data_IF_771242357533
#
_entry.id   IF_771242357533
#
_cell.length_a   1.000
_cell.length_b   1.000
_cell.length_c   1.000
_cell.angle_alpha   90.00
_cell.angle_beta   90.00
_cell.angle_gamma   90.00
#
_symmetry.space_group_name_H-M   'P 1'
#
loop_
_entity.id
_entity.type
_entity.pdbx_description
1 polymer ?
#
# COMPACT_ATOMS: atom_id res chain seq x y z
N UNK A 1 -13.39 -12.01 9.63
CA UNK A 1 -13.71 -10.88 8.47
C UNK A 1 -13.40 -9.41 9.07
N UNK A 2 -12.45 -9.28 9.44
CA UNK A 2 -12.36 -7.91 9.80
C UNK A 2 -11.13 -6.79 8.52
N UNK A 3 -11.85 -5.48 8.76
CA UNK A 3 -11.66 -4.17 8.30
C UNK A 3 -11.61 -4.22 6.87
N UNK A 4 -13.06 -4.45 6.53
CA UNK A 4 -13.29 -3.59 4.97
C UNK A 4 -13.62 -2.02 5.35
N UNK A 5 -13.08 -0.95 6.42
CA UNK A 5 -13.67 0.11 6.25
C UNK A 5 -11.85 0.67 7.23
N UNK A 6 -11.03 0.48 6.75
CA UNK A 6 -9.77 1.30 6.52
C UNK A 6 -9.66 2.24 5.56
N UNK A 7 -11.32 3.31 5.46
CA UNK A 7 -11.33 4.20 4.85
C UNK A 7 -10.46 4.37 3.35
N UNK A 8 -11.75 3.52 1.85
CA UNK A 8 -10.56 3.66 1.08
C UNK A 8 -10.29 4.77 0.55
N UNK A 9 -10.89 6.08 0.82
CA UNK A 9 -10.32 7.62 0.49
C UNK A 9 -8.97 7.72 1.31
N UNK A 10 -8.71 6.95 1.99
CA UNK A 10 -7.25 7.60 2.95
C UNK A 10 -5.93 6.63 2.32
N UNK A 11 -6.08 5.65 1.58
CA UNK A 11 -5.35 4.93 0.88
C UNK A 11 -5.05 5.86 -0.78
N UNK A 12 -6.52 6.39 -1.11
CA UNK A 12 -6.37 7.21 -2.45
C UNK A 12 -5.08 8.26 -2.20
N UNK A 13 -5.54 9.28 -0.99
CA UNK A 13 -4.61 10.16 -0.57
C UNK A 13 -3.72 10.22 -0.06
N UNK A 14 -2.96 8.93 0.42
CA UNK A 14 -1.57 8.41 0.75
C UNK A 14 -1.00 8.03 -1.01
N UNK A 15 -1.73 7.37 -1.61
CA UNK A 15 -0.75 6.96 -3.03
C UNK A 15 -0.71 8.41 -3.96
N UNK A 16 -1.85 9.43 -3.85
CA UNK A 16 -1.76 10.63 -4.39
C UNK A 16 -0.64 11.59 -3.90
N UNK A 17 -0.42 11.65 -2.54
CA UNK A 17 0.57 12.15 -2.40
C UNK A 17 2.12 11.51 -1.95
N UNK A 18 2.08 10.53 -2.22
CA UNK A 18 3.23 9.39 -2.90
C UNK A 18 4.04 10.03 -4.68
N UNK A 19 5.53 10.81 -4.39
CA UNK A 19 6.01 11.10 -5.86
C UNK A 19 6.19 9.81 -6.85
N UNK A 20 6.00 8.83 -6.78
CA UNK A 20 5.76 7.59 -7.62
C UNK A 20 4.49 6.98 -8.31
N UNK A 21 3.67 8.04 -8.09
CA UNK A 21 2.29 7.89 -8.41
C UNK A 21 1.79 9.37 -9.18
N UNK A 22 2.53 9.95 -8.72
CA UNK A 22 2.13 11.26 -9.68
C UNK A 22 2.02 11.64 -11.11
N UNK A 23 2.33 10.90 -11.77
CA UNK A 23 2.49 10.56 -13.44
C UNK A 23 1.00 10.08 -13.58
N UNK A 24 0.44 9.05 -12.71
CA UNK A 24 -0.97 8.04 -12.85
C UNK A 24 -2.33 8.76 -12.70
N UNK A 25 -2.90 8.91 -13.77
CA UNK A 25 -4.77 9.40 -13.51
C UNK A 25 -5.34 8.98 -12.21
N UNK A 26 -6.52 9.70 -11.72
CA UNK A 26 -7.55 9.13 -10.91
C UNK A 26 -7.96 7.70 -10.96
N UNK A 27 -8.13 7.50 -11.91
CA UNK A 27 -9.06 6.10 -12.53
C UNK A 27 -8.03 4.99 -12.11
N UNK A 28 -6.19 5.30 -12.31
CA UNK A 28 -5.88 3.83 -12.40
C UNK A 28 -5.52 4.54 -10.85
N UNK A 29 -5.26 5.10 -10.09
CA UNK A 29 -4.95 5.52 -8.61
C UNK A 29 -6.08 4.95 -8.15
N UNK A 30 -7.49 4.98 -8.36
CA UNK A 30 -8.51 4.29 -7.46
C UNK A 30 -8.39 2.80 -8.03
N UNK A 31 -7.90 2.05 -9.20
CA UNK A 31 -7.84 0.50 -9.61
C UNK A 31 -6.56 -0.12 -8.66
N UNK A 32 -5.43 1.30 -8.37
CA UNK A 32 -4.55 0.45 -7.38
C UNK A 32 -5.06 0.40 -5.87
N UNK A 33 -5.86 1.44 -5.32
CA UNK A 33 -6.12 1.84 -3.98
C UNK A 33 -7.26 0.77 -3.80
N UNK A 34 -8.01 -0.03 -4.33
CA UNK A 34 -9.04 -0.92 -4.52
C UNK A 34 -8.13 -2.58 -4.24
N UNK A 35 -7.29 -2.49 -4.55
CA UNK A 35 -6.46 -3.84 -4.61
C UNK A 35 -5.50 -3.54 -3.58
N UNK A 36 -4.75 -2.49 -2.72
CA UNK A 36 -4.27 -2.36 -1.80
C UNK A 36 -4.39 -2.57 -0.71
N UNK A 37 -3.02 -3.55 0.24
CA UNK A 37 -4.18 -4.03 1.32
C UNK A 37 -2.82 -3.48 2.64
N UNK A 38 -3.69 -3.31 3.43
CA UNK A 38 -3.15 -3.03 4.95
C UNK A 38 -2.49 -4.17 5.45
N UNK A 39 -1.09 -4.40 5.90
CA UNK A 39 -0.52 -5.21 6.27
C UNK A 39 0.08 -4.68 7.62
N UNK A 40 -0.03 -5.28 8.52
CA UNK A 40 0.86 -4.75 9.95
C UNK A 40 1.74 -5.38 10.27
N UNK A 41 3.03 -5.28 10.64
CA UNK A 41 4.36 -5.97 11.42
C UNK A 41 4.68 -5.82 12.84
N UNK A 42 5.00 -6.82 13.59
CA UNK A 42 5.84 -6.51 14.28
C UNK A 42 7.12 -6.28 14.61
N UNK A 43 7.43 -5.16 16.13
CA UNK A 43 8.87 -4.90 15.49
C UNK A 43 9.62 -6.69 15.84
N UNK A 44 10.59 -6.22 14.70
CA UNK A 44 11.55 -7.74 14.51
C UNK A 44 10.69 -8.90 13.68
N UNK A 45 9.67 -8.43 12.69
CA UNK A 45 9.37 -9.56 12.08
C UNK A 45 10.10 -8.47 10.76
N UNK A 46 10.60 -9.81 9.87
CA UNK A 46 11.04 -9.57 7.97
C UNK A 46 9.73 -9.62 7.45
N UNK A 47 9.70 -7.75 6.74
CA UNK A 47 8.76 -7.31 5.51
C UNK A 47 9.36 -7.74 4.04
N UNK A 48 10.65 -7.62 3.82
CA UNK A 48 11.45 -8.56 2.79
C UNK A 48 12.50 -9.18 3.45
N UNK A 49 12.77 -10.38 2.16
CA UNK A 49 14.13 -11.47 3.12
C UNK A 49 14.74 -11.53 1.73
N UNK A 50 16.11 -11.06 1.87
CA UNK A 50 17.26 -11.01 0.56
C UNK A 50 17.29 -12.55 -0.22
N UNK A 51 17.32 -12.68 -1.66
CA UNK A 51 17.61 -13.60 -2.17
C UNK A 51 15.69 -14.35 -2.30
N UNK A 52 14.73 -13.93 -1.98
CA UNK A 52 13.73 -14.22 -1.89
C UNK A 52 12.73 -13.58 -3.62
N UNK A 53 11.65 -13.95 -4.56
CA UNK A 53 11.36 -13.71 -5.45
C UNK A 53 10.63 -12.61 -4.77
N UNK A 54 10.68 -11.34 -5.28
CA UNK A 54 9.89 -9.97 -4.87
C UNK A 54 8.32 -10.02 -6.03
N UNK A 55 7.33 -10.56 -5.44
CA UNK A 55 6.22 -10.59 -6.31
C UNK A 55 5.21 -9.08 -6.31
N UNK A 56 5.86 -8.51 -4.68
CA UNK A 56 4.86 -7.12 -4.17
C UNK A 56 6.28 -6.01 -3.89
N UNK A 57 5.44 -4.74 -4.19
CA UNK A 57 5.62 -3.38 -3.56
C UNK A 57 4.89 -2.99 -2.17
N UNK A 58 5.88 -2.63 -1.38
CA UNK A 58 5.37 -2.06 -0.18
C UNK A 58 5.70 -0.61 0.03
N UNK A 59 4.67 0.64 0.84
CA UNK A 59 4.71 1.35 1.46
C UNK A 59 4.42 1.86 2.71
N UNK A 60 5.37 2.67 3.40
CA UNK A 60 5.25 2.26 4.81
C UNK A 60 4.32 3.70 5.12
N UNK A 61 3.16 3.51 5.72
CA UNK A 61 2.02 4.13 6.13
C UNK A 61 2.15 4.55 7.76
N UNK A 62 2.88 3.68 8.51
CA UNK A 62 3.09 4.04 9.63
C UNK A 62 4.16 3.30 10.48
N UNK A 63 5.24 3.95 11.15
CA UNK A 63 6.15 3.11 11.61
C UNK A 63 6.76 3.48 12.85
#
# INVERSE_FOLDING_TARGET
MESSLTSEATVESFLSANPLFYSLNDSVLSSIAEKVQVVSYSPGEDIVQEGEIGDSFYLIKKG
#
